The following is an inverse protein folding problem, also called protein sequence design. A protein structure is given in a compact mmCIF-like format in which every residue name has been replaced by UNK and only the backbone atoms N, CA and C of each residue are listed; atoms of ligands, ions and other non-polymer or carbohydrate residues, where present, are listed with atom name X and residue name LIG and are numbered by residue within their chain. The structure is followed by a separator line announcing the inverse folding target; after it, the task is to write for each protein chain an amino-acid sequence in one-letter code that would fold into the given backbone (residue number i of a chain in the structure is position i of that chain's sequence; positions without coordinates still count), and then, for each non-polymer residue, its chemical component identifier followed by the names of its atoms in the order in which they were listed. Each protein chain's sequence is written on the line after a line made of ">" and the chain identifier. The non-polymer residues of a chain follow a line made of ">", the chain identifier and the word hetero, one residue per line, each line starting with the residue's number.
data_IF_935328114889
#
_entry.id   IF_935328114889
#
_cell.length_a   1.000
_cell.length_b   1.000
_cell.length_c   1.000
_cell.angle_alpha   90.00
_cell.angle_beta   90.00
_cell.angle_gamma   90.00
#
_symmetry.space_group_name_H-M   'P 1'
#
loop_
_entity.id
_entity.type
_entity.pdbx_description
1 polymer ?
#
# COMPACT_ATOMS: atom_id res chain seq x y z
N UNK A 1 12.78 -15.78 1.87
CA UNK A 1 12.17 -14.46 1.72
C UNK A 1 11.43 -14.11 3.42
N UNK A 2 12.00 -13.35 4.07
CA UNK A 2 11.49 -13.04 5.83
C UNK A 2 10.30 -12.09 5.44
N UNK A 3 9.62 -11.73 5.07
CA UNK A 3 8.46 -10.91 4.78
C UNK A 3 7.35 -12.07 5.32
N UNK A 4 6.06 -11.75 5.58
CA UNK A 4 4.94 -12.41 5.91
C UNK A 4 4.07 -11.71 4.33
N UNK A 5 3.36 -12.84 3.31
CA UNK A 5 3.90 -13.17 2.55
C UNK A 5 2.12 -12.30 2.10
N UNK A 6 1.64 -11.74 2.46
CA UNK A 6 0.51 -10.94 2.98
C UNK A 6 0.60 -9.17 2.20
N UNK A 7 1.80 -9.20 2.70
CA UNK A 7 2.50 -7.27 2.64
C UNK A 7 3.52 -7.59 1.41
N UNK A 8 3.70 -8.56 0.31
CA UNK A 8 4.19 -8.64 -0.62
C UNK A 8 3.49 -7.61 -1.87
N UNK A 9 4.27 -6.61 -3.00
CA UNK A 9 3.44 -6.10 -3.61
C UNK A 9 3.26 -7.27 -4.87
N UNK A 10 2.70 -6.51 -5.68
CA UNK A 10 2.44 -7.43 -6.73
C UNK A 10 3.14 -8.23 -7.49
N UNK A 11 3.88 -6.89 -7.95
CA UNK A 11 5.03 -7.20 -8.93
C UNK A 11 6.08 -8.64 -8.25
N UNK A 12 5.90 -8.43 -6.94
CA UNK A 12 6.73 -9.85 -6.27
C UNK A 12 6.04 -10.99 -6.78
N UNK A 13 4.82 -11.26 -6.55
CA UNK A 13 4.33 -12.32 -7.27
C UNK A 13 3.93 -12.85 -8.29
N UNK A 14 4.05 -11.91 -9.22
CA UNK A 14 4.15 -11.86 -10.68
C UNK A 14 5.29 -12.79 -11.15
N UNK A 15 6.49 -11.80 -10.76
CA UNK A 15 8.04 -11.85 -11.42
C UNK A 15 8.95 -12.18 -10.47
N UNK A 16 9.07 -11.73 -9.09
CA UNK A 16 10.07 -12.54 -8.40
C UNK A 16 11.46 -11.88 -8.03
N UNK A 17 10.52 -10.69 -9.02
CA UNK A 17 11.61 -8.91 -8.78
C UNK A 17 11.26 -7.98 -8.45
N UNK A 18 12.17 -7.15 -7.87
CA UNK A 18 11.49 -5.60 -6.95
C UNK A 18 12.64 -4.73 -7.03
N UNK A 19 12.20 -3.32 -6.96
CA UNK A 19 12.89 -2.69 -6.59
C UNK A 19 12.58 -1.79 -5.17
N UNK A 20 13.70 -1.59 -4.51
CA UNK A 20 13.72 -1.71 -2.56
C UNK A 20 12.70 -0.12 -2.37
N UNK A 21 12.19 0.55 -3.27
CA UNK A 21 12.09 1.84 -2.97
C UNK A 21 10.43 1.29 -2.89
N UNK A 22 10.11 1.19 -4.19
CA UNK A 22 8.57 0.70 -4.30
C UNK A 22 8.11 -0.38 -3.41
N UNK A 23 8.72 -1.23 -3.05
CA UNK A 23 8.18 -2.24 -2.14
C UNK A 23 8.40 -1.48 -0.35
N UNK A 24 9.07 -0.85 -0.12
CA UNK A 24 9.00 -0.15 1.31
C UNK A 24 7.54 1.19 1.00
N UNK A 25 7.06 1.68 0.04
CA UNK A 25 6.46 2.56 0.10
C UNK A 25 4.84 1.57 -0.42
N UNK A 26 4.92 0.67 -0.56
CA UNK A 26 3.61 -0.61 -0.47
C UNK A 26 3.71 -1.07 1.21
N UNK A 27 4.91 -1.17 1.46
CA UNK A 27 4.59 -2.05 3.15
C UNK A 27 4.14 -0.89 3.65
N UNK A 28 4.54 0.29 3.61
CA UNK A 28 4.30 1.92 4.70
C UNK A 28 2.36 1.86 4.22
N UNK A 29 2.20 1.68 2.61
CA UNK A 29 0.58 1.49 2.81
C UNK A 29 0.07 0.54 3.29
N UNK A 30 0.27 -0.67 3.36
CA UNK A 30 -0.37 -2.05 3.89
C UNK A 30 -0.46 -1.33 5.69
N UNK A 31 1.09 -1.21 6.18
CA UNK A 31 0.49 -1.14 7.49
C UNK A 31 -0.20 0.17 7.82
N UNK A 32 -0.04 1.41 6.91
CA UNK A 32 -1.24 2.69 7.40
C UNK A 32 -2.57 2.18 7.46
N UNK A 33 -3.03 1.27 6.00
CA UNK A 33 -4.20 0.66 6.25
C UNK A 33 -4.57 0.02 7.45
N UNK A 34 -3.62 -0.63 7.95
CA UNK A 34 -4.21 -1.61 9.18
C UNK A 34 -4.07 -0.60 10.31
N UNK A 35 -3.68 0.15 10.80
CA UNK A 35 -3.57 1.51 11.74
C UNK A 35 -4.64 1.63 11.45
N UNK A 36 -5.44 2.57 10.53
CA UNK A 36 -7.07 3.23 10.55
C UNK A 36 -8.35 2.24 10.34
N UNK A 37 -7.95 0.99 9.72
CA UNK A 37 -9.17 0.48 9.49
C UNK A 37 -9.21 -0.86 10.36
N UNK A 38 -7.96 -1.37 10.69
CA UNK A 38 -8.18 -2.82 12.18
C UNK A 38 -7.83 -3.27 11.29
N UNK A 39 -7.41 -3.91 10.29
CA UNK A 39 -7.41 -4.87 9.28
C UNK A 39 -6.54 -4.73 8.19
N UNK A 40 -6.32 -6.26 7.51
CA UNK A 40 -5.13 -6.32 6.16
C UNK A 40 -6.64 -5.66 4.83
N UNK A 41 -6.07 -4.89 4.29
CA UNK A 41 -6.80 -4.47 2.84
C UNK A 41 -6.88 -5.72 1.62
N UNK A 42 -5.53 -6.71 2.06
CA UNK A 42 -5.95 -7.68 0.83
C UNK A 42 -5.48 -8.83 1.93
N UNK A 43 -6.22 -10.46 1.59
CA UNK A 43 -5.93 -11.57 2.50
C UNK A 43 -5.20 -12.37 1.70
N UNK A 44 -4.85 -12.24 0.06
CA UNK A 44 -4.50 -13.19 -0.64
C UNK A 44 -4.35 -12.60 -2.09
N UNK A 45 -3.19 -13.61 -2.77
CA UNK A 45 -2.81 -13.25 -4.30
C UNK A 45 -3.99 -12.53 -5.04
N UNK A 46 -5.45 -13.50 -4.57
CA UNK A 46 -6.59 -13.02 -5.53
C UNK A 46 -7.12 -11.27 -4.92
N UNK A 47 -6.56 -10.51 -4.39
CA UNK A 47 -6.90 -9.71 -3.27
C UNK A 47 -5.97 -8.70 -3.58
N UNK A 48 -4.41 -8.95 -4.26
CA UNK A 48 -3.32 -8.15 -4.10
C UNK A 48 -3.42 -7.86 -5.56
N UNK A 49 -3.58 -9.03 -6.16
CA UNK A 49 -3.60 -8.77 -7.68
C UNK A 49 -4.17 -8.08 -8.85
N UNK A 50 -5.97 -7.59 -8.30
CA UNK A 50 -7.13 -6.86 -9.09
C UNK A 50 -6.09 -5.45 -8.16
N UNK A 51 -5.84 -5.19 -6.67
CA UNK A 51 -5.42 -3.97 -6.16
C UNK A 51 -6.92 -3.27 -5.67
N UNK A 52 -8.01 -3.52 -5.73
CA UNK A 52 -9.26 -2.99 -5.46
C UNK A 52 -9.11 -2.96 -3.55
N UNK A 53 -8.59 -1.54 -3.31
CA UNK A 53 -9.23 -1.06 -2.09
C UNK A 53 -10.37 -0.80 -1.40
N UNK A 54 -10.83 -1.03 -0.36
CA UNK A 54 -12.46 -0.61 0.58
C UNK A 54 -11.89 -0.47 1.59
N UNK A 55 -12.50 0.51 1.83
CA UNK A 55 -12.46 1.58 3.10
C UNK A 55 -13.97 1.04 3.94
N UNK A 56 -14.02 -0.08 4.73
CA UNK A 56 -14.93 -0.11 5.38
C UNK A 56 -15.39 1.01 6.63
N UNK A 57 -14.54 1.13 6.99
CA UNK A 57 -14.82 2.55 8.92
C UNK A 57 -14.80 3.61 7.55
N UNK A 58 -14.96 4.91 8.35
CA UNK A 58 -14.75 6.11 8.18
C UNK A 58 -13.31 6.86 7.97
N UNK A 59 -12.78 6.86 7.14
CA UNK A 59 -10.97 7.34 7.03
C UNK A 59 -11.26 8.73 6.31
N UNK A 60 -10.20 9.19 6.34
CA UNK A 60 -10.66 11.30 5.52
C UNK A 60 -9.97 10.63 4.61
N UNK A 61 -10.79 11.80 3.24
CA UNK A 61 -10.60 11.84 2.32
C UNK A 61 -8.86 11.70 1.96
N UNK A 62 -8.22 12.60 2.67
CA UNK A 62 -6.80 12.81 2.51
C UNK A 62 -6.13 11.02 2.76
N UNK A 63 -6.27 10.70 3.98
CA UNK A 63 -5.80 9.29 4.28
C UNK A 63 -5.94 8.21 3.03
N UNK A 64 -7.49 8.15 3.00
CA UNK A 64 -7.91 7.39 2.03
C UNK A 64 -6.60 8.03 0.63
N UNK A 65 -7.27 8.99 0.02
CA UNK A 65 -5.94 9.07 -1.40
C UNK A 65 -4.39 8.89 -1.11
N UNK A 66 -3.79 9.31 0.16
CA UNK A 66 -2.45 8.43 0.30
C UNK A 66 -2.43 7.26 0.29
N UNK A 67 -3.18 5.97 0.83
CA UNK A 67 -3.09 4.92 0.90
C UNK A 67 -3.46 3.84 -0.27
N UNK A 68 -3.94 4.81 -1.26
CA UNK A 68 -4.38 4.84 -2.43
C UNK A 68 -3.11 5.00 -3.44
N UNK A 69 -2.15 5.62 -3.25
CA UNK A 69 -1.35 6.10 -3.88
C UNK A 69 0.01 5.42 -3.72
N UNK A 70 -0.08 4.76 -1.77
CA UNK A 70 1.20 4.11 -1.27
C UNK A 70 0.71 2.27 -1.88
N UNK A 71 -0.36 2.15 -2.39
CA UNK A 71 -1.09 0.68 -2.41
C UNK A 71 -1.13 0.79 -4.18
N UNK A 72 -0.89 1.42 -5.06
CA UNK A 72 -0.87 1.60 -6.58
C UNK A 72 -0.04 0.26 -7.26
N UNK A 73 -1.23 -0.29 -8.01
CA UNK A 73 -0.81 -1.73 -8.28
C UNK A 73 0.47 -1.76 -9.36
N UNK A 74 0.97 -0.79 -10.27
CA UNK A 74 2.13 -0.69 -10.70
C UNK A 74 2.99 0.02 -9.84
N UNK A 75 4.43 -0.30 -9.99
CA UNK A 75 5.63 0.24 -8.79
C UNK A 75 5.87 1.80 -9.28
N UNK A 76 5.37 2.36 -10.35
CA UNK A 76 5.68 3.06 -11.04
C UNK A 76 4.75 4.48 -10.80
N UNK A 77 3.41 4.36 -10.33
CA UNK A 77 2.27 5.01 -9.70
C UNK A 77 2.30 5.22 -8.34
N UNK A 78 3.10 4.51 -7.72
CA UNK A 78 3.29 4.75 -6.37
C UNK A 78 4.09 5.94 -6.02
N UNK A 79 3.87 6.66 -4.72
CA UNK A 79 4.37 8.17 -4.67
C UNK A 79 6.06 7.44 -3.98
N UNK A 80 7.16 8.35 -4.66
CA UNK A 80 8.13 8.22 -3.61
C UNK A 80 7.85 8.60 -1.98
N UNK A 81 9.17 7.64 -1.59
CA UNK A 81 9.12 7.74 -0.25
C UNK A 81 8.79 9.07 0.45
N UNK A 82 9.54 10.42 0.11
CA UNK A 82 9.53 11.63 0.40
C UNK A 82 8.45 12.49 0.32
N UNK A 83 7.58 12.14 -1.25
CA UNK A 83 6.35 12.54 -1.77
C UNK A 83 5.26 11.93 -0.26
N UNK A 84 5.41 11.09 -0.01
CA UNK A 84 4.37 10.06 0.63
C UNK A 84 4.37 11.24 2.26
N UNK A 85 5.89 11.19 2.82
CA UNK A 85 6.11 11.91 3.75
C UNK A 85 5.70 13.62 3.78
N UNK A 86 5.46 13.97 2.32
CA UNK A 86 4.95 15.37 1.96
C UNK A 86 3.50 15.46 2.53
N UNK A 87 2.75 14.49 2.10
CA UNK A 87 1.45 14.12 1.69
C UNK A 87 0.42 15.07 2.99
N UNK A 88 -0.51 16.25 2.58
CA UNK A 88 -1.18 16.88 3.34
C UNK A 88 -1.77 16.27 4.77
N UNK A 89 -2.58 14.82 3.95
CA UNK A 89 -2.85 13.90 5.55
C UNK A 89 -1.30 14.18 7.00
N UNK A 90 -0.37 14.04 6.58
CA UNK A 90 1.18 13.64 7.37
C UNK A 90 1.40 14.82 8.21
N UNK A 91 0.38 16.35 7.58
CA UNK A 91 0.70 17.48 8.26
C UNK A 91 -0.35 17.86 8.80
N UNK A 92 -1.41 17.75 8.37
CA UNK A 92 -2.74 18.34 8.94
C UNK A 92 -3.07 20.17 7.90
#
# INVERSE_FOLDING_TARGET
>A
PLGTHTYSPPEWICLGCYHSHAETVWSLGMLLYVMVCGNLPFKDDHDIMPGQLFFWQQVSPECQHLIHWCLAKHPVDRLELEETLRHPWVWG
#
